data_IF_560694052399
#
_entry.id   IF_560694052399
#
_cell.length_a   1.000
_cell.length_b   1.000
_cell.length_c   1.000
_cell.angle_alpha   90.00
_cell.angle_beta   90.00
_cell.angle_gamma   90.00
#
_symmetry.space_group_name_H-M   'P 1'
#
loop_
_entity.id
_entity.type
_entity.pdbx_description
1 polymer ?
#
# COMPACT_ATOMS: atom_id res chain seq x y z
N UNK A 1 6.30 9.66 2.10
CA UNK A 1 6.71 10.23 0.84
C UNK A 1 5.92 11.11 0.21
N UNK A 2 6.99 11.70 -0.44
CA UNK A 2 6.58 13.04 -1.60
C UNK A 2 6.03 12.47 -2.92
N UNK A 3 4.71 12.40 -3.45
CA UNK A 3 3.91 11.89 -4.66
C UNK A 3 4.53 12.86 -5.55
N UNK A 4 4.27 14.22 -5.18
CA UNK A 4 4.67 15.37 -5.93
C UNK A 4 6.35 15.24 -6.79
N UNK A 5 6.67 15.01 -5.93
CA UNK A 5 8.30 14.62 -6.15
C UNK A 5 8.38 13.30 -7.22
N UNK A 6 7.82 12.67 -7.09
CA UNK A 6 7.81 11.37 -8.09
C UNK A 6 7.09 11.73 -9.46
N UNK A 7 5.79 12.26 -9.54
CA UNK A 7 5.48 12.96 -10.43
C UNK A 7 6.06 13.48 -11.15
N UNK A 8 6.81 14.70 -10.34
CA UNK A 8 7.45 15.59 -11.45
C UNK A 8 9.00 15.12 -11.44
N UNK A 9 9.49 14.55 -11.17
CA UNK A 9 10.90 13.99 -11.35
C UNK A 9 11.73 12.51 -11.94
N UNK A 10 10.09 11.56 -11.91
CA UNK A 10 10.39 10.22 -12.14
C UNK A 10 9.51 10.07 -13.68
N UNK A 11 8.03 10.82 -13.20
CA UNK A 11 7.04 10.73 -14.75
C UNK A 11 6.94 11.75 -14.90
N UNK A 12 8.13 12.91 -15.07
CA UNK A 12 7.79 13.34 -16.00
C UNK A 12 6.85 14.67 -16.26
N UNK A 13 5.62 14.95 -14.94
CA UNK A 13 4.75 15.45 -15.11
C UNK A 13 3.36 14.35 -15.83
N UNK A 14 3.83 13.51 -16.44
CA UNK A 14 3.01 12.52 -17.04
C UNK A 14 1.87 11.53 -15.93
N UNK A 15 2.15 11.60 -14.74
CA UNK A 15 1.21 11.41 -13.35
C UNK A 15 0.09 11.97 -13.12
N UNK A 16 -0.84 11.07 -12.35
CA UNK A 16 -1.05 12.21 -11.52
C UNK A 16 -1.85 11.11 -10.02
N UNK A 17 -1.82 12.03 -8.85
CA UNK A 17 -2.27 11.11 -7.37
C UNK A 17 -3.54 10.80 -7.74
N UNK A 18 -3.91 9.74 -7.28
CA UNK A 18 -5.29 9.23 -7.45
C UNK A 18 -5.28 8.76 -6.04
N UNK A 19 -7.19 8.16 -4.84
CA UNK A 19 -7.41 8.52 -4.31
C UNK A 19 -7.46 6.69 -3.71
N UNK A 20 -7.29 6.12 -4.72
CA UNK A 20 -8.32 4.61 -4.61
C UNK A 20 -7.94 3.90 -5.86
N UNK A 21 -8.48 2.81 -5.74
CA UNK A 21 -8.26 2.22 -6.82
C UNK A 21 -8.84 2.02 -8.55
N UNK A 22 -9.77 3.20 -7.98
CA UNK A 22 -10.32 3.67 -9.79
C UNK A 22 -9.90 4.79 -10.15
N UNK A 23 -9.08 4.55 -11.65
CA UNK A 23 -9.17 5.84 -12.67
C UNK A 23 -10.45 6.96 -12.19
N UNK A 24 -9.64 8.13 -12.12
CA UNK A 24 -9.94 8.82 -12.09
C UNK A 24 -11.44 9.29 -13.42
N UNK A 25 -10.77 8.60 -15.05
CA UNK A 25 -12.17 9.23 -15.60
C UNK A 25 -13.18 7.91 -15.45
N UNK A 26 -13.07 7.09 -14.38
CA UNK A 26 -14.71 6.60 -14.23
C UNK A 26 -15.74 7.37 -13.37
N UNK A 27 -16.49 6.72 -13.46
CA UNK A 27 -17.76 7.45 -12.67
C UNK A 27 -17.82 6.30 -11.08
N UNK A 28 -16.71 5.63 -11.28
CA UNK A 28 -16.31 4.92 -9.68
C UNK A 28 -15.49 6.08 -8.56
N UNK A 29 -14.80 6.63 -9.44
CA UNK A 29 -14.17 7.41 -8.47
C UNK A 29 -14.95 8.59 -8.05
N UNK A 30 -14.60 8.85 -6.71
CA UNK A 30 -15.05 9.64 -5.63
C UNK A 30 -13.83 10.97 -5.65
N UNK A 31 -13.91 12.53 -6.37
CA UNK A 31 -13.34 13.28 -6.24
C UNK A 31 -13.32 14.34 -4.60
N UNK A 32 -14.28 13.46 -4.25
CA UNK A 32 -14.73 14.15 -2.61
C UNK A 32 -13.19 13.46 -1.67
N UNK A 33 -13.09 12.32 -1.72
CA UNK A 33 -11.70 11.87 -1.16
C UNK A 33 -10.23 12.49 -1.31
N UNK A 34 -10.02 13.23 -0.66
CA UNK A 34 -8.80 13.85 -1.00
C UNK A 34 -7.32 13.04 -0.35
N UNK A 35 -6.26 13.39 -0.85
CA UNK A 35 -4.96 12.19 -0.66
C UNK A 35 -4.59 12.90 0.23
N UNK A 36 -3.85 12.06 1.00
CA UNK A 36 -3.05 12.49 2.40
C UNK A 36 -2.04 13.38 1.94
N UNK A 37 -1.83 14.37 2.91
CA UNK A 37 -1.03 15.25 2.85
C UNK A 37 1.03 14.75 2.82
N UNK A 38 1.90 15.18 2.16
CA UNK A 38 3.21 15.06 2.42
C UNK A 38 3.42 15.84 4.04
N UNK A 39 3.36 15.07 5.07
CA UNK A 39 4.04 15.38 6.26
C UNK A 39 4.90 14.64 7.14
N UNK A 40 6.03 15.15 6.47
CA UNK A 40 7.32 13.99 7.48
C UNK A 40 7.33 14.30 9.00
N UNK A 41 6.67 15.85 9.26
CA UNK A 41 7.29 16.06 10.68
C UNK A 41 5.56 14.96 11.44
N UNK A 42 4.25 15.19 11.00
CA UNK A 42 3.59 14.28 11.49
C UNK A 42 3.60 13.00 11.39
N UNK A 43 4.58 11.96 10.52
CA UNK A 43 4.88 11.04 10.32
C UNK A 43 5.78 10.92 11.92
N UNK A 44 6.88 11.30 12.08
CA UNK A 44 7.61 11.70 13.25
C UNK A 44 6.72 11.52 14.49
N UNK A 45 6.08 12.70 14.40
CA UNK A 45 5.05 12.34 15.68
C UNK A 45 4.45 11.84 16.10
N UNK A 46 3.88 10.68 15.27
CA UNK A 46 2.88 9.64 15.05
C UNK A 46 3.92 8.40 15.73
N UNK A 47 5.39 8.04 15.00
CA UNK A 47 5.96 6.96 14.97
C UNK A 47 6.36 7.71 16.71
N UNK A 48 6.53 8.46 17.26
CA UNK A 48 7.15 8.85 18.97
C UNK A 48 6.12 8.41 19.68
N UNK A 49 4.50 8.91 19.29
CA UNK A 49 3.31 8.67 20.01
C UNK A 49 3.41 6.75 19.88
N UNK A 50 3.60 6.33 19.16
CA UNK A 50 3.47 5.12 18.92
C UNK A 50 5.14 3.96 19.69
N UNK A 51 6.18 4.78 20.47
CA UNK A 51 6.72 4.30 21.36
C UNK A 51 8.00 4.06 20.64
N UNK A 52 8.06 4.78 19.32
CA UNK A 52 9.84 4.52 18.68
C UNK A 52 10.59 5.55 18.78
N UNK A 53 11.63 5.75 19.32
CA UNK A 53 12.66 6.64 20.18
C UNK A 53 14.05 6.36 19.06
N UNK A 54 14.61 7.46 18.68
CA UNK A 54 16.22 7.50 18.26
C UNK A 54 17.02 6.95 19.06
N UNK A 55 17.59 6.13 18.61
CA UNK A 55 18.67 5.39 19.28
C UNK A 55 19.98 6.72 19.19
N UNK A 56 21.56 6.09 19.55
CA UNK A 56 22.68 7.07 19.19
C UNK A 56 22.94 6.45 17.96
N UNK A 57 22.03 5.88 17.19
CA UNK A 57 22.77 5.51 15.79
C UNK A 57 21.69 6.54 14.66
N UNK A 58 20.90 7.30 15.32
CA UNK A 58 19.98 7.97 14.56
C UNK A 58 18.85 6.96 14.28
N UNK A 59 18.67 6.15 14.67
CA UNK A 59 17.70 4.63 13.47
C UNK A 59 16.86 4.43 15.02
N UNK A 60 15.59 4.70 14.63
CA UNK A 60 13.98 3.96 15.61
C UNK A 60 14.22 3.17 16.00
N UNK A 61 14.04 3.08 17.41
CA UNK A 61 14.39 1.83 18.12
C UNK A 61 12.92 1.85 19.22
N UNK A 62 12.48 0.74 19.00
CA UNK A 62 11.79 -0.02 20.41
C UNK A 62 11.58 -0.93 21.04
N UNK A 63 11.82 -0.83 22.43
CA UNK A 63 11.68 -2.34 22.63
C UNK A 63 13.34 -3.02 22.76
N UNK A 64 14.24 -2.20 22.50
CA UNK A 64 15.43 -2.84 21.75
C UNK A 64 15.74 -3.19 20.28
N UNK A 65 14.54 -2.79 19.61
CA UNK A 65 14.51 -3.33 18.08
C UNK A 65 14.69 -2.25 17.16
N UNK A 66 15.49 -2.46 16.30
CA UNK A 66 14.97 -0.80 15.57
C UNK A 66 14.04 -1.30 14.49
N UNK A 67 13.85 -0.14 13.81
CA UNK A 67 12.53 -0.38 12.68
C UNK A 67 13.15 -0.34 11.71
N UNK A 68 12.97 -1.21 11.32
CA UNK A 68 13.87 -2.05 9.88
C UNK A 68 12.72 -2.96 8.69
N UNK A 69 12.69 -2.21 7.60
CA UNK A 69 12.26 -3.45 6.77
C UNK A 69 12.67 -3.63 5.54
N UNK A 70 12.23 -4.04 4.67
CA UNK A 70 12.98 -4.05 3.19
C UNK A 70 11.97 -3.80 1.92
N UNK A 71 12.06 -2.73 1.44
CA UNK A 71 11.44 -2.96 -0.02
C UNK A 71 11.83 -2.91 -1.47
N UNK A 72 10.75 -3.79 -2.17
CA UNK A 72 11.47 -4.35 -3.15
C UNK A 72 10.40 -3.95 -4.42
N UNK A 73 11.69 -4.04 -5.62
CA UNK A 73 10.73 -3.76 -7.18
C UNK A 73 11.44 -4.51 -7.99
N UNK A 74 10.82 -4.99 -9.21
CA UNK A 74 12.03 -5.60 -10.36
C UNK A 74 12.65 -5.09 -10.84
N UNK A 75 14.25 -5.57 -11.24
CA UNK A 75 15.26 -4.88 -11.92
C UNK A 75 14.31 -4.96 -13.84
N UNK A 76 14.86 -4.00 -14.56
CA UNK A 76 14.38 -3.63 -15.75
C UNK A 76 13.17 -2.96 -15.73
N UNK A 77 12.79 -2.19 -14.71
CA UNK A 77 11.77 -1.17 -14.19
C UNK A 77 12.61 0.32 -13.68
N UNK A 78 12.87 1.28 -14.64
CA UNK A 78 13.87 2.56 -13.97
C UNK A 78 12.62 3.06 -13.03
N UNK A 79 11.65 3.77 -13.49
CA UNK A 79 10.47 4.20 -12.87
C UNK A 79 10.38 3.52 -11.24
N UNK A 80 10.10 2.00 -11.73
CA UNK A 80 9.71 1.46 -10.17
C UNK A 80 10.84 1.43 -8.98
N UNK A 81 12.41 1.57 -9.79
CA UNK A 81 13.61 1.83 -8.88
C UNK A 81 13.66 3.35 -8.02
N UNK A 82 13.73 4.09 -9.35
CA UNK A 82 13.67 5.67 -8.86
C UNK A 82 12.54 5.78 -7.79
N UNK A 83 11.10 5.32 -7.52
CA UNK A 83 10.49 5.44 -6.66
C UNK A 83 10.93 4.54 -5.67
N UNK A 84 11.26 3.35 -6.01
CA UNK A 84 12.20 2.97 -4.30
C UNK A 84 12.85 3.35 -3.75
N UNK A 85 14.01 4.02 -4.54
CA UNK A 85 14.97 4.80 -3.91
C UNK A 85 14.40 6.32 -3.16
N UNK A 86 13.54 6.90 -3.37
CA UNK A 86 12.57 7.78 -2.89
C UNK A 86 12.13 7.60 -1.93
N UNK A 87 11.72 6.46 -2.05
CA UNK A 87 10.81 5.77 -0.77
C UNK A 87 11.73 5.45 0.27
N UNK A 88 13.15 5.03 -0.28
CA UNK A 88 14.15 4.44 0.92
C UNK A 88 14.72 5.78 1.60
N UNK A 89 15.25 6.41 0.45
CA UNK A 89 15.67 7.90 1.44
C UNK A 89 14.24 8.62 1.68
N UNK A 90 13.03 8.79 1.80
CA UNK A 90 12.17 9.62 2.45
C UNK A 90 12.35 8.74 3.82
N UNK A 91 12.13 7.94 4.22
CA UNK A 91 11.65 6.82 5.41
C UNK A 91 13.13 6.61 6.04
N UNK A 92 14.42 6.84 5.53
CA UNK A 92 15.76 6.91 5.97
C UNK A 92 16.05 8.39 7.23
N UNK A 93 15.17 9.73 6.06
CA UNK A 93 15.25 10.82 6.81
C UNK A 93 14.27 10.64 8.22
N UNK A 94 13.42 10.00 8.71
CA UNK A 94 13.08 9.68 9.63
C UNK A 94 13.56 9.04 10.26
N UNK A 95 14.93 7.88 10.54
CA UNK A 95 15.58 7.51 11.12
C UNK A 95 15.16 5.68 10.69
N UNK A 96 14.20 5.67 9.77
CA UNK A 96 13.89 4.01 9.41
C UNK A 96 15.21 3.47 8.77
N UNK A 97 15.69 2.21 8.96
CA UNK A 97 16.22 1.26 8.49
C UNK A 97 15.83 0.56 7.35
N UNK A 98 15.72 1.19 6.03
CA UNK A 98 15.08 0.56 4.38
C UNK A 98 16.27 0.01 3.77
N UNK A 99 16.26 -1.37 3.38
CA UNK A 99 17.00 -2.10 2.54
C UNK A 99 15.85 -2.19 1.39
N UNK A 100 16.82 -1.68 0.06
CA UNK A 100 15.99 -1.26 -1.00
C UNK A 100 16.65 -2.73 -1.80
N UNK A 101 15.49 -3.49 -2.93
CA UNK A 101 16.27 -4.52 -3.57
C UNK A 101 15.32 -4.42 -5.09
N UNK A 102 16.18 -4.52 -5.55
CA UNK A 102 15.85 -4.76 -7.01
C UNK A 102 16.13 -6.27 -7.76
N UNK A 103 15.25 -7.18 -7.97
CA UNK A 103 15.03 -8.53 -8.43
C UNK A 103 14.36 -8.80 -9.38
N UNK A 104 15.56 -9.45 -9.97
CA UNK A 104 14.91 -10.21 -11.61
C UNK A 104 13.26 -10.48 -11.88
N UNK A 105 12.44 -10.44 -12.69
CA UNK A 105 11.00 -10.36 -12.92
C UNK A 105 10.59 -11.65 -12.47
N UNK A 106 11.04 -12.77 -12.75
CA UNK A 106 10.24 -13.99 -12.17
C UNK A 106 10.65 -14.58 -11.07
N UNK A 107 12.05 -13.88 -10.16
CA UNK A 107 12.26 -14.09 -8.94
C UNK A 107 11.27 -13.61 -8.12
N UNK A 108 10.76 -12.04 -8.47
CA UNK A 108 10.28 -10.92 -7.60
C UNK A 108 8.50 -11.35 -7.89
N UNK A 109 7.96 -11.82 -8.82
CA UNK A 109 6.36 -12.24 -8.39
C UNK A 109 6.73 -13.96 -8.30
N UNK A 110 7.50 -14.45 -8.63
CA UNK A 110 7.06 -15.77 -8.32
C UNK A 110 7.44 -16.00 -7.11
N UNK A 111 8.35 -15.67 -6.45
CA UNK A 111 9.42 -16.06 -5.14
C UNK A 111 9.03 -15.29 -3.81
N UNK A 112 8.49 -13.68 -4.13
CA UNK A 112 8.24 -12.87 -3.41
C UNK A 112 6.76 -12.69 -3.42
N UNK A 113 6.01 -11.79 -4.12
CA UNK A 113 4.80 -11.48 -4.39
C UNK A 113 3.84 -12.41 -4.57
N UNK A 114 3.96 -13.37 -5.15
CA UNK A 114 3.03 -14.36 -5.03
C UNK A 114 2.77 -15.48 -4.05
N UNK A 115 3.94 -15.05 -2.92
CA UNK A 115 4.05 -15.77 -1.55
C UNK A 115 3.82 -14.78 -0.59
N UNK A 116 3.42 -13.59 -0.78
CA UNK A 116 3.63 -12.38 -0.26
C UNK A 116 4.55 -11.86 0.88
N UNK A 117 5.75 -12.94 0.54
CA UNK A 117 7.30 -12.28 1.09
C UNK A 117 7.96 -11.18 0.75
N UNK A 118 7.31 -10.32 1.68
CA UNK A 118 8.30 -8.91 1.32
C UNK A 118 7.36 -7.77 2.76
N UNK A 119 8.05 -7.05 2.87
CA UNK A 119 7.68 -6.14 3.61
C UNK A 119 6.82 -4.87 3.27
N UNK A 120 7.53 -4.46 2.05
CA UNK A 120 6.94 -3.27 1.04
C UNK A 120 7.38 -4.12 -0.21
N UNK A 121 6.17 -3.16 -1.44
CA UNK A 121 6.72 -3.23 -3.31
C UNK A 121 6.13 -2.43 -3.43
N UNK A 122 7.53 -1.89 -4.39
CA UNK A 122 6.56 -0.89 -5.87
C UNK A 122 6.38 -1.71 -6.65
N UNK A 123 4.85 -1.68 -6.93
CA UNK A 123 4.41 -2.87 -7.95
C UNK A 123 3.18 -1.79 -9.00
N UNK A 124 2.90 -2.08 -9.95
CA UNK A 124 1.61 -1.24 -10.20
C UNK A 124 0.78 -2.51 -10.77
N UNK A 125 -0.77 -1.35 -10.69
CA UNK A 125 -2.16 -2.12 -11.48
C UNK A 125 -2.57 -1.75 -12.82
N UNK A 126 -2.58 -2.56 -13.59
CA UNK A 126 -3.24 -1.90 -14.98
C UNK A 126 -4.63 -2.04 -14.68
N UNK A 127 -5.40 -0.54 -14.46
CA UNK A 127 -7.12 -0.84 -13.74
C UNK A 127 -8.18 -0.68 -15.35
N UNK A 128 -8.41 -1.28 -15.09
CA UNK A 128 -9.36 -1.37 -16.17
C UNK A 128 -11.09 -0.12 -16.11
N UNK A 129 -11.86 0.05 -16.78
CA UNK A 129 -12.66 0.46 -16.97
C UNK A 129 -14.23 -0.08 -15.70
N UNK A 130 -13.84 -1.43 -15.38
CA UNK A 130 -14.50 -1.75 -14.53
C UNK A 130 -14.41 -1.67 -12.80
N UNK A 131 -16.03 -1.51 -12.30
CA UNK A 131 -15.18 -1.58 -11.03
C UNK A 131 -15.19 -2.31 -9.89
N UNK A 132 -15.38 -3.87 -10.72
CA UNK A 132 -14.78 -5.51 -9.94
C UNK A 132 -13.40 -5.43 -9.89
N UNK A 133 -12.89 -4.83 -8.44
CA UNK A 133 -11.82 -5.19 -7.71
C UNK A 133 -11.73 -6.47 -6.77
N UNK A 134 -12.84 -7.10 -6.73
CA UNK A 134 -12.22 -8.28 -6.06
C UNK A 134 -11.25 -9.29 -6.13
N UNK A 135 -10.77 -9.54 -7.39
CA UNK A 135 -9.65 -10.40 -7.23
C UNK A 135 -7.95 -9.40 -6.89
N UNK A 136 -8.73 -8.33 -6.50
CA UNK A 136 -7.02 -8.15 -5.62
C UNK A 136 -7.22 -7.43 -4.76
N UNK A 137 -9.11 -6.76 -3.68
CA UNK A 137 -8.86 -6.82 -2.42
C UNK A 137 -9.35 -7.60 -1.52
N UNK A 138 -10.25 -8.76 -2.47
CA UNK A 138 -11.27 -9.08 -1.15
C UNK A 138 -10.35 -10.13 -0.56
N UNK A 139 -11.07 -10.83 1.00
CA UNK A 139 -10.22 -11.52 1.75
C UNK A 139 -9.77 -12.91 1.48
N UNK A 140 -10.65 -13.39 0.65
CA UNK A 140 -10.95 -14.91 0.32
C UNK A 140 -9.86 -15.11 -1.16
N UNK A 141 -9.13 -13.73 -1.62
CA UNK A 141 -7.98 -13.61 -2.76
C UNK A 141 -6.69 -13.59 -1.76
N UNK A 142 -6.42 -13.78 -0.75
CA UNK A 142 -4.82 -14.14 -0.17
C UNK A 142 -4.18 -15.13 0.16
N UNK A 143 -4.62 -16.18 -0.75
CA UNK A 143 -3.77 -17.79 -0.94
C UNK A 143 -2.71 -17.07 -1.89
N UNK A 144 -2.05 -18.52 -1.80
CA UNK A 144 -0.76 -17.95 -3.09
C UNK A 144 -0.95 -18.18 -4.26
N UNK A 145 -0.41 -17.64 -5.27
CA UNK A 145 -0.97 -17.12 -6.47
C UNK A 145 -2.06 -16.17 -6.68
N UNK A 146 -2.83 -15.57 -5.15
CA UNK A 146 -4.03 -15.27 -5.63
C UNK A 146 -3.49 -13.35 -5.87
N UNK A 147 -4.36 -12.50 -5.71
CA UNK A 147 -4.13 -10.73 -6.20
C UNK A 147 -4.33 -10.39 -5.27
N UNK A 148 -4.73 -11.25 -3.92
CA UNK A 148 -4.52 -9.80 -2.80
C UNK A 148 -3.38 -10.27 -1.81
N UNK A 149 -1.96 -10.00 -2.64
CA UNK A 149 -0.32 -10.24 -2.05
C UNK A 149 -0.13 -9.20 -0.72
N UNK A 150 -0.96 -8.09 -0.21
CA UNK A 150 -1.01 -7.32 0.85
C UNK A 150 -1.65 -8.00 1.78
N UNK A 151 -3.02 -8.45 1.22
CA UNK A 151 -3.40 -9.11 2.68
C UNK A 151 -4.30 -8.16 3.39
N UNK A 152 -5.29 -7.47 2.34
CA UNK A 152 -6.24 -6.54 2.68
C UNK A 152 -7.32 -7.15 2.97
N UNK A 153 -8.07 -7.43 4.86
CA UNK A 153 -9.20 -7.80 4.86
C UNK A 153 -10.09 -6.74 5.85
N UNK A 154 -11.26 -6.54 5.35
CA UNK A 154 -12.18 -5.93 5.59
C UNK A 154 -13.51 -6.24 5.70
N UNK A 155 -14.15 -6.79 6.28
CA UNK A 155 -15.27 -7.24 6.13
C UNK A 155 -16.74 -6.86 5.02
N UNK A 156 -17.15 -5.55 5.61
CA UNK A 156 -18.01 -4.44 4.99
C UNK A 156 -17.16 -4.05 3.48
N UNK A 157 -15.59 -3.71 2.86
CA UNK A 157 -15.28 -4.20 1.56
C UNK A 157 -15.73 -5.37 0.93
N UNK A 158 -15.67 -6.42 1.82
CA UNK A 158 -16.13 -8.02 0.88
C UNK A 158 -17.19 -7.69 0.16
N UNK A 159 -18.01 -7.66 1.76
CA UNK A 159 -19.43 -7.41 1.07
C UNK A 159 -19.86 -6.34 0.15
N UNK A 160 -19.30 -4.88 0.22
CA UNK A 160 -19.52 -4.37 -1.16
C UNK A 160 -18.84 -5.09 -2.29
N UNK A 161 -17.77 -5.67 -2.16
CA UNK A 161 -17.28 -6.21 -3.86
C UNK A 161 -18.11 -7.01 -4.05
N UNK A 162 -18.98 -7.95 -3.52
CA UNK A 162 -19.80 -9.18 -4.07
C UNK A 162 -20.73 -8.17 -4.68
N UNK A 163 -21.38 -7.38 -3.82
CA UNK A 163 -22.84 -6.50 -4.20
C UNK A 163 -22.71 -6.05 -5.56
N UNK A 164 -21.20 -5.50 -5.56
CA UNK A 164 -20.67 -4.86 -7.12
C UNK A 164 -20.86 -5.28 -8.22
N UNK A 165 -20.39 -6.72 -8.04
CA UNK A 165 -20.50 -7.75 -9.07
C UNK A 165 -21.85 -8.41 -9.50
N UNK A 166 -22.78 -7.68 -8.48
CA UNK A 166 -24.06 -8.42 -8.60
C UNK A 166 -24.99 -7.43 -9.29
N UNK A 167 -24.90 -6.23 -8.77
CA UNK A 167 -25.33 -5.33 -9.16
C UNK A 167 -25.31 -4.58 -10.83
N UNK A 168 -27.02 -4.94 -11.56
CA UNK A 168 -26.80 -4.53 -12.89
C UNK A 168 -27.32 -3.18 -12.93
N UNK A 169 -27.55 -2.37 -12.34
CA UNK A 169 -28.09 -0.92 -12.25
C UNK A 169 -26.57 0.16 -12.16
N UNK A 170 -26.33 0.57 -13.35
CA UNK A 170 -25.32 1.09 -13.15
C UNK A 170 -25.24 2.54 -12.22
N UNK A 171 -26.38 3.14 -11.77
CA UNK A 171 -25.47 4.21 -10.63
C UNK A 171 -25.95 3.41 -9.66
N UNK A 172 -26.46 2.72 -8.96
CA UNK A 172 -26.63 1.53 -7.82
C UNK A 172 -24.29 1.18 -7.97
N UNK A 173 -24.65 0.33 -9.18
CA UNK A 173 -23.47 0.09 -8.82
C UNK A 173 -22.02 1.17 -8.74
N UNK A 174 -22.33 2.45 -9.33
CA UNK A 174 -21.33 2.99 -8.75
C UNK A 174 -21.41 4.12 -7.62
N UNK A 175 -22.20 4.16 -6.80
CA UNK A 175 -22.87 4.25 -5.63
C UNK A 175 -22.28 2.94 -4.42
N UNK A 176 -22.20 1.84 -4.80
CA UNK A 176 -21.79 0.63 -4.02
C UNK A 176 -19.91 0.70 -4.35
N UNK A 177 -18.83 1.18 -5.72
CA UNK A 177 -17.86 1.11 -5.51
C UNK A 177 -17.55 2.45 -4.61
N UNK A 178 -18.11 3.58 -4.85
CA UNK A 178 -17.70 5.04 -4.38
C UNK A 178 -17.61 4.32 -2.89
N UNK A 179 -18.91 4.05 -2.08
CA UNK A 179 -18.64 3.23 -0.87
C UNK A 179 -17.49 2.25 -0.59
N UNK A 180 -16.88 1.73 -1.43
CA UNK A 180 -16.02 0.84 -1.56
C UNK A 180 -14.25 1.55 -1.35
N UNK A 181 -14.61 2.64 -2.20
CA UNK A 181 -13.46 3.63 -2.02
C UNK A 181 -12.84 4.02 -1.09
N UNK A 182 -13.89 3.87 0.04
CA UNK A 182 -14.38 4.32 1.09
C UNK A 182 -13.65 3.58 2.48
N UNK A 183 -13.65 2.44 1.74
CA UNK A 183 -13.25 1.26 2.98
C UNK A 183 -11.89 1.14 2.59
N UNK A 184 -11.37 0.99 1.11
CA UNK A 184 -10.06 1.16 0.56
C UNK A 184 -9.32 2.01 0.97
N UNK A 185 -9.58 2.94 1.53
CA UNK A 185 -8.52 4.16 1.77
C UNK A 185 -8.23 3.69 3.53
N UNK A 186 -6.47 3.80 3.31
CA UNK A 186 -6.19 4.18 4.84
C UNK A 186 -7.08 4.91 5.61
N UNK A 187 -8.08 4.77 5.85
CA UNK A 187 -8.92 6.10 7.00
C UNK A 187 -7.87 6.06 8.15
N UNK A 188 -8.26 7.68 8.71
CA UNK A 188 -7.26 8.03 9.99
C UNK A 188 -8.39 6.57 10.75
N UNK A 189 -7.60 5.69 11.21
CA UNK A 189 -8.68 4.84 11.98
C UNK A 189 -8.98 5.55 13.56
N UNK A 190 -9.91 5.85 13.68
CA UNK A 190 -10.32 5.74 14.79
C UNK A 190 -9.88 4.70 15.70
N UNK A 191 -9.27 4.51 16.67
CA UNK A 191 -8.61 3.24 16.88
C UNK A 191 -9.23 2.17 17.00
N UNK A 192 -8.77 1.27 16.32
CA UNK A 192 -9.28 -0.50 16.06
C UNK A 192 -9.22 -0.88 17.01
N UNK A 193 -10.26 -1.17 18.26
CA UNK A 193 -10.26 -1.96 19.73
C UNK A 193 -9.26 -3.04 19.39
N UNK A 194 -8.98 -3.69 20.26
CA UNK A 194 -7.95 -4.45 20.66
C UNK A 194 -8.40 -6.38 20.01
N UNK A 195 -8.72 -5.99 18.79
CA UNK A 195 -8.86 -7.34 17.92
C UNK A 195 -7.29 -7.67 17.30
N UNK A 196 -6.45 -8.57 17.96
CA UNK A 196 -4.79 -8.61 17.58
C UNK A 196 -5.15 -9.36 15.87
N UNK A 197 -3.74 -8.80 15.37
CA UNK A 197 -2.85 -8.91 14.67
C UNK A 197 -2.11 -10.39 15.08
N UNK A 198 -3.06 -11.48 14.97
CA UNK A 198 -2.13 -12.12 15.42
C UNK A 198 -0.51 -12.64 14.61
N UNK A 199 0.37 -12.22 15.26
CA UNK A 199 1.73 -12.67 14.94
C UNK A 199 1.59 -13.91 13.93
N UNK A 200 1.94 -13.37 12.52
CA UNK A 200 2.60 -14.49 11.57
C UNK A 200 3.92 -15.00 12.35
N UNK A 201 4.38 -15.64 12.43
CA UNK A 201 5.47 -16.26 13.12
C UNK A 201 6.43 -16.13 12.21
N UNK A 202 7.73 -15.01 12.01
CA UNK A 202 9.21 -14.88 11.57
C UNK A 202 10.05 -15.86 11.65
N UNK A 203 9.93 -17.01 11.59
CA UNK A 203 10.52 -17.99 11.00
C UNK A 203 12.19 -17.52 11.38
N UNK A 204 13.18 -17.27 11.57
CA UNK A 204 14.11 -17.24 11.27
C UNK A 204 14.84 -17.64 10.38
N UNK A 205 15.26 -16.33 9.50
CA UNK A 205 16.00 -16.30 8.05
C UNK A 205 17.73 -16.72 8.15
N UNK A 206 17.82 -17.82 7.65
CA UNK A 206 18.92 -18.24 7.56
C UNK A 206 19.79 -17.83 6.40
#
# INVERSE_FOLDING_TARGET
INSDEIIRYVLYGQGERTTGPYPKQTDFYDPSVKPLPYDPEGAARLLAEAGWKKNAAGILEKDGTPLAFTIITNSGNEERQAIMVIAQNAWRRLGIKVEALSLEWAVFIRERVNKADFDAVVLGWSMGLDPDIYQIFHSSQTGPFQLNFVGYTNPRADELMVRIRQEYNEPRQTALARELXXXXLPLRQEDPGPHGREDRPHGPRA
#
